data_IF_792116578740
#
_entry.id   IF_792116578740
#
_cell.length_a   1.000
_cell.length_b   1.000
_cell.length_c   1.000
_cell.angle_alpha   90.00
_cell.angle_beta   90.00
_cell.angle_gamma   90.00
#
_symmetry.space_group_name_H-M   'P 1'
#
loop_
_entity.id
_entity.type
_entity.pdbx_description
1 polymer ?
#
# COMPACT_ATOMS: atom_id res chain seq x y z
N UNK A 1 8.93 -9.48 -2.63
CA UNK A 1 7.46 -9.01 -2.09
C UNK A 1 6.10 -9.47 -2.61
N UNK A 2 5.32 -10.42 -1.47
CA UNK A 2 4.82 -11.40 -1.42
C UNK A 2 3.34 -10.98 -2.34
N UNK A 3 2.61 -11.76 -2.66
CA UNK A 3 1.17 -12.08 -3.54
C UNK A 3 0.14 -11.58 -2.23
N UNK A 4 1.03 -11.66 -1.04
CA UNK A 4 -0.20 -11.43 0.42
C UNK A 4 -0.29 -9.80 0.46
N UNK A 5 0.71 -9.07 -0.16
CA UNK A 5 0.37 -7.58 0.41
C UNK A 5 -0.19 -7.06 -0.59
N UNK A 6 -0.51 -7.86 -1.87
CA UNK A 6 -1.38 -7.22 -3.14
C UNK A 6 -2.46 -7.72 -3.19
N UNK A 7 -2.86 -9.05 -2.37
CA UNK A 7 -4.28 -9.03 -1.82
C UNK A 7 -4.95 -8.27 -0.58
N UNK A 8 -3.91 -8.12 0.19
CA UNK A 8 -4.51 -6.92 1.07
C UNK A 8 -4.67 -5.80 0.82
N UNK A 9 -4.17 -5.31 -0.16
CA UNK A 9 -4.18 -3.94 -1.19
C UNK A 9 -5.74 -4.11 -1.82
N UNK A 10 -6.23 -5.25 -2.33
CA UNK A 10 -7.51 -5.64 -2.87
C UNK A 10 -8.44 -5.47 -1.80
N UNK A 11 -7.80 -6.47 -0.61
CA UNK A 11 -9.05 -6.17 0.22
C UNK A 11 -9.30 -4.80 0.35
N UNK A 12 -8.49 -4.20 0.98
CA UNK A 12 -8.94 -2.46 1.28
C UNK A 12 -9.41 -1.96 -0.02
N UNK A 13 -9.48 -2.31 -1.02
CA UNK A 13 -9.91 -1.35 -2.09
C UNK A 13 -11.45 -2.08 -2.24
N UNK A 14 -11.40 -3.50 -1.63
CA UNK A 14 -13.15 -3.67 -1.79
C UNK A 14 -13.37 -3.62 -0.25
N UNK A 15 -13.24 -2.17 -0.07
CA UNK A 15 -13.66 -2.03 2.01
C UNK A 15 -13.99 -3.07 2.63
N UNK A 16 -13.17 -3.75 3.04
CA UNK A 16 -13.08 -4.97 3.70
C UNK A 16 -12.38 -4.31 5.13
N UNK A 17 -11.36 -3.44 4.37
CA UNK A 17 -10.50 -3.13 5.86
C UNK A 17 -11.00 -1.59 5.81
N UNK A 18 -10.46 -1.14 6.88
CA UNK A 18 -10.98 0.68 7.14
C UNK A 18 -9.25 1.28 7.04
N UNK A 19 -9.13 2.00 6.79
CA UNK A 19 -8.02 2.77 6.20
C UNK A 19 -6.41 2.73 7.00
N UNK A 20 -7.09 3.44 8.55
CA UNK A 20 -6.16 2.95 9.79
C UNK A 20 -5.44 1.85 10.01
N UNK A 21 -6.31 0.46 10.05
CA UNK A 21 -6.00 -0.33 9.87
C UNK A 21 -5.25 -1.01 8.92
N UNK A 22 -5.52 -0.74 7.48
CA UNK A 22 -4.95 -0.75 6.44
C UNK A 22 -3.30 -0.51 6.23
N UNK A 23 -3.10 0.57 6.94
CA UNK A 23 -2.22 1.56 6.64
C UNK A 23 -1.16 0.55 7.81
N UNK A 24 -1.49 0.46 9.09
CA UNK A 24 -0.84 0.24 10.25
C UNK A 24 0.08 -1.18 9.72
N UNK A 25 -0.72 -2.37 9.13
CA UNK A 25 -0.94 -3.63 9.01
C UNK A 25 0.49 -3.84 7.60
N UNK A 26 -0.05 -2.54 6.77
CA UNK A 26 0.57 -2.70 5.45
C UNK A 26 2.01 -2.34 5.87
N UNK A 27 2.44 -1.41 6.45
CA UNK A 27 3.48 -1.02 6.95
C UNK A 27 4.34 -2.28 7.62
N UNK A 28 3.71 -3.19 8.76
CA UNK A 28 4.60 -4.02 9.62
C UNK A 28 4.38 -5.21 8.24
N UNK A 29 3.67 -5.67 7.49
CA UNK A 29 3.62 -6.84 6.40
C UNK A 29 4.79 -6.23 5.67
N UNK A 30 4.97 -5.16 5.01
CA UNK A 30 6.32 -5.17 4.16
C UNK A 30 7.33 -5.33 4.88
N UNK A 31 7.60 -4.62 6.71
CA UNK A 31 8.89 -4.63 7.12
C UNK A 31 8.84 -6.27 7.36
N UNK A 32 8.04 -7.19 7.92
CA UNK A 32 8.07 -8.61 7.94
C UNK A 32 8.86 -9.09 6.36
N UNK A 33 8.15 -9.04 5.65
CA UNK A 33 8.98 -9.73 4.14
C UNK A 33 9.90 -9.22 3.77
N UNK A 34 10.57 -7.85 4.08
CA UNK A 34 12.09 -7.29 3.67
C UNK A 34 12.80 -7.95 4.57
N UNK A 35 12.50 -8.32 6.29
CA UNK A 35 13.45 -9.05 7.28
C UNK A 35 13.26 -10.34 6.71
N UNK A 36 12.69 -11.27 6.49
CA UNK A 36 12.74 -12.22 5.75
C UNK A 36 13.35 -12.49 5.01
N UNK A 37 14.10 -11.13 3.79
CA UNK A 37 14.70 -11.63 2.06
C UNK A 37 13.70 -11.63 1.57
N UNK A 38 11.99 -12.05 1.79
CA UNK A 38 11.74 -12.17 0.47
C UNK A 38 10.99 -10.63 -0.49
N UNK A 39 11.89 -9.91 -0.72
CA UNK A 39 11.86 -8.85 -1.78
C UNK A 39 12.39 -9.03 -2.81
N UNK A 40 13.49 -10.21 -2.63
CA UNK A 40 14.45 -10.70 -3.87
C UNK A 40 13.87 -11.70 -5.01
N UNK A 41 12.76 -12.58 -3.94
CA UNK A 41 11.95 -13.02 -5.02
C UNK A 41 10.97 -13.30 -5.88
N UNK A 42 9.99 -12.08 -6.11
CA UNK A 42 9.19 -11.84 -6.71
C UNK A 42 9.47 -10.85 -8.04
N UNK A 43 8.43 -11.07 -8.76
CA UNK A 43 8.31 -10.33 -10.09
C UNK A 43 8.85 -8.51 -9.65
N UNK A 44 10.02 -8.05 -11.12
CA UNK A 44 9.78 -7.05 -10.52
C UNK A 44 9.16 -6.13 -10.48
N UNK A 45 7.94 -5.93 -11.13
CA UNK A 45 6.74 -5.18 -11.60
C UNK A 45 5.99 -5.39 -10.07
N UNK A 46 5.91 -6.44 -9.44
CA UNK A 46 5.05 -6.73 -8.23
C UNK A 46 5.81 -5.81 -7.16
N UNK A 47 7.39 -6.00 -7.52
CA UNK A 47 7.71 -5.60 -6.12
C UNK A 47 7.87 -3.62 -6.30
N UNK A 48 7.74 -3.38 -7.31
CA UNK A 48 7.69 -1.58 -8.08
C UNK A 48 6.54 -1.48 -7.27
N UNK A 49 5.22 -2.20 -7.67
CA UNK A 49 4.15 -2.03 -7.32
C UNK A 49 3.70 -1.78 -5.58
N UNK A 50 4.47 -3.00 -4.70
CA UNK A 50 3.77 -2.69 -3.76
C UNK A 50 5.15 -1.65 -2.51
N UNK A 51 6.02 -1.44 -3.49
CA UNK A 51 7.14 -0.27 -3.16
C UNK A 51 6.47 0.84 -3.09
N UNK A 52 5.95 1.78 -4.63
CA UNK A 52 4.95 2.39 -4.52
C UNK A 52 3.29 2.80 -3.58
N UNK A 53 2.67 1.07 -3.07
CA UNK A 53 1.93 1.35 -2.05
C UNK A 53 2.43 1.68 -0.90
N UNK A 54 3.92 1.03 -0.54
CA UNK A 54 4.58 1.65 0.92
C UNK A 54 5.12 3.13 0.96
N UNK A 55 5.12 3.74 -0.41
CA UNK A 55 5.20 5.09 -0.20
C UNK A 55 4.00 6.18 -0.21
N UNK A 56 2.94 5.29 -0.62
CA UNK A 56 1.50 6.07 -0.44
C UNK A 56 0.92 5.99 0.82
N UNK A 57 1.30 4.51 1.57
CA UNK A 57 1.00 4.61 2.91
C UNK A 57 1.64 5.44 3.98
N UNK A 58 3.04 5.61 3.78
CA UNK A 58 3.96 6.36 4.70
C UNK A 58 3.31 7.67 4.92
N UNK A 59 2.96 8.25 3.48
CA UNK A 59 2.28 9.60 3.97
C UNK A 59 1.14 9.53 4.21
N UNK A 60 0.19 8.76 5.24
CA UNK A 60 -0.78 8.99 5.64
C UNK A 60 -1.19 9.51 6.66
N UNK A 61 -2.25 11.00 6.60
CA UNK A 61 -2.20 11.44 7.76
C UNK A 61 -3.70 11.83 7.97
N UNK A 62 -4.32 11.46 8.97
CA UNK A 62 -5.83 11.28 9.13
C UNK A 62 -6.41 12.82 9.85
N UNK A 63 -5.37 13.45 10.25
CA UNK A 63 -5.50 14.66 11.05
C UNK A 63 -5.99 16.01 10.25
N UNK A 64 -6.61 16.92 10.57
CA UNK A 64 -7.11 17.50 9.88
C UNK A 64 -6.10 18.82 9.11
N UNK A 65 -5.55 19.08 10.41
CA UNK A 65 -3.80 19.74 10.23
C UNK A 65 -2.87 19.03 9.03
N UNK A 66 -3.04 17.60 8.29
CA UNK A 66 -2.03 17.67 7.96
C UNK A 66 -1.53 17.89 6.56
N UNK A 67 -0.05 17.96 6.02
CA UNK A 67 0.60 18.96 5.17
C UNK A 67 -0.02 18.19 4.09
N UNK A 68 -0.37 19.54 2.83
CA UNK A 68 -0.30 19.14 1.63
C UNK A 68 -0.01 18.03 1.04
N UNK A 69 1.09 17.50 1.31
CA UNK A 69 1.58 15.86 0.16
C UNK A 69 1.29 15.10 1.30
N UNK A 70 0.78 15.07 2.30
CA UNK A 70 -0.06 13.60 3.02
C UNK A 70 -1.16 13.56 2.81
N UNK A 71 -2.11 12.40 2.78
CA UNK A 71 -3.08 11.82 2.66
C UNK A 71 -4.32 11.35 3.19
N UNK A 72 -5.09 12.16 3.93
CA UNK A 72 -6.22 11.20 4.54
C UNK A 72 -6.79 10.43 3.77
N UNK A 73 -7.86 9.42 4.33
CA UNK A 73 -8.56 8.37 4.28
C UNK A 73 -9.27 8.40 2.43
N UNK A 74 -10.10 9.14 2.10
CA UNK A 74 -10.00 9.52 0.65
C UNK A 74 -9.04 9.94 -0.49
N UNK A 75 -7.94 10.48 -0.10
CA UNK A 75 -7.04 10.93 -0.84
C UNK A 75 -6.00 9.76 -1.24
N UNK A 76 -5.82 9.10 -0.43
CA UNK A 76 -5.02 7.33 0.13
C UNK A 76 -5.72 6.70 -0.49
N UNK A 77 -7.51 6.49 -0.28
CA UNK A 77 -7.79 5.22 -1.30
C UNK A 77 -7.62 5.51 -2.62
N UNK A 78 -7.93 7.00 -2.98
CA UNK A 78 -8.03 7.30 -4.64
C UNK A 78 -6.50 6.72 -5.34
N UNK A 79 -5.33 7.45 -4.51
CA UNK A 79 -4.08 7.34 -4.73
C UNK A 79 -3.52 5.69 -4.90
N UNK A 80 -4.27 5.01 -3.98
CA UNK A 80 -3.90 3.17 -3.79
C UNK A 80 -4.70 2.93 -5.59
N UNK A 81 -5.93 3.02 -5.36
CA UNK A 81 -6.82 2.55 -6.49
C UNK A 81 -6.20 3.06 -7.58
N UNK A 82 -5.72 3.86 -8.34
CA UNK A 82 -4.91 4.78 -9.42
C UNK A 82 -3.49 3.70 -9.70
N UNK A 83 -2.81 3.48 -8.48
CA UNK A 83 -1.33 2.51 -8.56
C UNK A 83 -2.30 1.16 -8.77
N UNK A 84 -2.79 0.78 -8.31
CA UNK A 84 -3.54 -0.69 -8.88
C UNK A 84 -3.95 -0.81 -10.24
N UNK A 85 -4.43 -0.19 -10.61
CA UNK A 85 -4.94 0.04 -12.00
C UNK A 85 -4.13 0.25 -13.06
N UNK A 86 -2.96 1.03 -12.62
CA UNK A 86 -1.75 1.38 -13.39
C UNK A 86 -0.50 -0.17 -13.06
N UNK A 87 -0.71 -0.77 -11.84
CA UNK A 87 0.06 -2.50 -11.58
C UNK A 87 -0.93 -3.13 -12.74
N UNK A 88 -2.32 -3.24 -12.75
CA UNK A 88 -3.13 -4.23 -13.93
C UNK A 88 -3.13 -4.04 -15.72
N UNK A 89 -3.39 -2.87 -15.93
CA UNK A 89 -3.17 -2.52 -17.37
C UNK A 89 -2.02 -2.67 -17.80
N UNK A 90 -0.79 -3.65 -17.34
CA UNK A 90 0.62 -3.72 -17.72
C UNK A 90 0.74 -5.21 -17.74
#
# INVERSE_FOLDING_TARGET
MSVLLLNFTKAYLNERINTNCFVDAYIELWRIERDLGLANIDDERLNLFLSSIFYIVDLYNPDSEKEEYEFNDIELYSKISEELALYEAK
#
